data_IF_380679776552
#
_entry.id   IF_380679776552
#
_cell.length_a   1.000
_cell.length_b   1.000
_cell.length_c   1.000
_cell.angle_alpha   90.00
_cell.angle_beta   90.00
_cell.angle_gamma   90.00
#
_symmetry.space_group_name_H-M   'P 1'
#
loop_
_entity.id
_entity.type
_entity.pdbx_description
1 polymer ?
#
# COMPACT_ATOMS: atom_id res chain seq x y z
N UNK A 1 3.10 -9.23 -13.20
CA UNK A 1 3.91 -8.93 -14.04
C UNK A 1 4.27 -7.33 -13.59
N UNK A 2 2.89 -6.51 -14.11
CA UNK A 2 2.68 -4.99 -13.53
C UNK A 2 3.75 -4.70 -12.21
N UNK A 3 3.06 -5.38 -11.22
CA UNK A 3 3.57 -5.01 -9.78
C UNK A 3 5.24 -5.00 -9.57
N UNK A 4 5.07 -6.28 -10.13
CA UNK A 4 7.03 -6.32 -10.18
C UNK A 4 7.79 -5.30 -11.40
N UNK A 5 7.34 -5.10 -12.19
CA UNK A 5 7.83 -3.97 -12.80
C UNK A 5 7.73 -2.93 -12.74
N UNK A 6 6.70 -2.21 -11.30
CA UNK A 6 7.24 -1.14 -10.69
C UNK A 6 7.87 -1.25 -9.45
N UNK A 7 8.10 -2.14 -9.02
CA UNK A 7 8.66 -2.04 -7.82
C UNK A 7 10.03 -2.25 -8.27
N UNK A 8 10.66 -2.89 -9.13
CA UNK A 8 12.13 -3.15 -9.87
C UNK A 8 12.09 -1.56 -10.33
N UNK A 9 11.18 -0.91 -10.94
CA UNK A 9 11.55 0.72 -11.34
C UNK A 9 11.94 1.33 -9.98
N UNK A 10 11.17 1.60 -9.00
CA UNK A 10 11.41 1.89 -7.51
C UNK A 10 12.83 1.69 -6.99
N UNK A 11 12.75 0.57 -6.67
CA UNK A 11 14.39 0.01 -6.78
C UNK A 11 15.19 0.72 -7.04
N UNK A 12 15.53 0.79 -8.52
CA UNK A 12 16.74 1.10 -9.47
C UNK A 12 16.36 2.98 -8.83
N UNK A 13 15.37 3.33 -8.87
CA UNK A 13 15.63 4.63 -8.52
C UNK A 13 16.00 5.05 -7.55
N UNK A 14 15.39 4.49 -6.25
CA UNK A 14 16.25 4.40 -5.51
C UNK A 14 17.46 4.30 -5.04
N UNK A 15 18.58 2.95 -5.76
CA UNK A 15 19.93 3.16 -5.69
C UNK A 15 20.44 4.30 -6.83
N UNK A 16 19.72 3.88 -8.03
CA UNK A 16 20.36 4.71 -9.00
C UNK A 16 20.48 5.92 -9.78
N UNK A 17 18.77 6.57 -8.93
CA UNK A 17 18.62 7.80 -9.80
C UNK A 17 18.96 9.60 -8.82
N UNK A 18 19.88 8.83 -8.09
CA UNK A 18 20.31 10.25 -7.11
C UNK A 18 19.57 10.81 -6.52
N UNK A 19 19.44 12.12 -5.94
CA UNK A 19 19.03 12.40 -4.72
C UNK A 19 17.69 13.45 -5.08
N UNK A 20 17.85 13.99 -6.24
CA UNK A 20 16.49 15.05 -6.57
C UNK A 20 15.42 14.90 -6.26
N UNK A 21 14.59 16.05 -5.49
CA UNK A 21 13.43 15.81 -5.49
C UNK A 21 12.45 15.42 -6.42
N UNK A 22 12.61 14.93 -7.54
CA UNK A 22 11.95 14.76 -9.06
C UNK A 22 12.15 12.77 -8.47
N UNK A 23 12.82 12.61 -8.31
CA UNK A 23 13.21 11.18 -8.25
C UNK A 23 12.95 10.69 -7.32
N UNK A 24 12.43 11.44 -6.03
CA UNK A 24 12.01 10.73 -4.88
C UNK A 24 10.81 10.49 -4.88
N UNK A 25 10.08 11.78 -5.63
CA UNK A 25 8.39 11.81 -5.67
C UNK A 25 8.28 10.49 -7.12
N UNK A 26 9.29 10.37 -8.01
CA UNK A 26 8.75 8.99 -9.06
C UNK A 26 9.18 8.12 -8.31
N UNK A 27 9.75 7.88 -7.24
CA UNK A 27 10.21 6.79 -6.53
C UNK A 27 8.92 6.10 -5.58
N UNK A 28 8.27 7.30 -4.93
CA UNK A 28 7.02 6.81 -4.43
C UNK A 28 5.76 6.73 -5.16
N UNK A 29 6.16 7.26 -6.09
CA UNK A 29 4.61 6.85 -7.29
C UNK A 29 4.82 5.46 -8.08
N UNK A 30 6.54 4.89 -8.79
CA UNK A 30 6.45 3.65 -8.57
C UNK A 30 5.92 2.80 -7.74
N UNK A 31 6.29 2.85 -6.46
CA UNK A 31 6.15 2.24 -5.18
C UNK A 31 4.76 1.78 -4.91
N UNK A 32 3.69 2.99 -4.95
CA UNK A 32 2.47 2.87 -4.89
C UNK A 32 1.90 1.96 -5.80
N UNK A 33 1.79 2.47 -6.93
CA UNK A 33 1.87 2.16 -8.48
C UNK A 33 1.94 -0.14 -8.28
N UNK A 34 3.25 0.12 -7.79
CA UNK A 34 3.60 -1.71 -7.04
C UNK A 34 2.54 -2.08 -6.25
N UNK A 35 2.59 -1.49 -4.98
CA UNK A 35 1.85 -1.43 -3.89
C UNK A 35 0.42 -1.67 -4.43
N UNK A 36 -0.80 -1.30 -4.70
CA UNK A 36 -1.72 -1.32 -5.06
C UNK A 36 -1.69 -2.64 -5.72
N UNK A 37 -1.11 -3.79 -6.38
CA UNK A 37 -1.37 -5.01 -7.54
C UNK A 37 -0.26 -5.87 -6.47
N UNK A 38 0.85 -5.40 -5.72
CA UNK A 38 1.97 -6.49 -4.82
C UNK A 38 1.20 -7.54 -4.06
N UNK A 39 -0.64 -7.38 -3.33
CA UNK A 39 -0.79 -8.17 -2.51
C UNK A 39 -1.58 -9.62 -3.71
N UNK A 40 -1.97 -8.86 -4.91
CA UNK A 40 -2.66 -10.09 -5.96
C UNK A 40 -1.35 -10.68 -5.90
N UNK A 41 -0.27 -10.98 -5.79
CA UNK A 41 1.07 -12.07 -5.88
C UNK A 41 0.86 -12.85 -5.15
N UNK A 42 0.14 -13.17 -4.02
CA UNK A 42 0.16 -14.28 -3.19
C UNK A 42 0.14 -15.94 -4.44
N UNK A 43 -1.12 -15.57 -5.14
CA UNK A 43 -1.32 -16.97 -6.01
C UNK A 43 0.00 -17.20 -6.89
N UNK A 44 0.62 -16.30 -7.63
CA UNK A 44 1.38 -16.90 -8.34
C UNK A 44 3.09 -16.77 -7.20
N UNK A 45 2.98 -16.18 -6.26
CA UNK A 45 4.04 -17.21 -5.48
C UNK A 45 3.85 -18.47 -4.72
N UNK A 46 2.26 -19.04 -4.58
CA UNK A 46 1.42 -20.16 -4.46
C UNK A 46 1.56 -19.78 -2.80
N UNK A 47 1.41 -19.01 -2.48
CA UNK A 47 0.32 -18.40 -1.29
C UNK A 47 -0.83 -18.41 -1.56
N UNK A 48 -1.73 -18.73 -0.33
CA UNK A 48 -2.85 -18.77 -0.23
C UNK A 48 -3.70 -17.35 -0.37
N UNK A 49 -4.60 -17.32 -1.16
CA UNK A 49 -5.17 -15.85 -1.64
C UNK A 49 -5.33 -15.27 -0.54
N UNK A 50 -4.97 -13.99 -0.26
CA UNK A 50 -4.79 -12.76 0.90
C UNK A 50 -3.97 -13.49 1.96
N UNK A 51 -2.45 -13.77 1.77
CA UNK A 51 -1.45 -14.00 3.40
C UNK A 51 -1.02 -12.68 3.27
N UNK A 52 -1.35 -13.41 5.01
CA UNK A 52 -0.82 -12.27 5.67
C UNK A 52 0.58 -11.91 5.23
N UNK A 53 0.99 -12.26 4.71
CA UNK A 53 2.77 -11.83 4.77
C UNK A 53 2.24 -10.54 3.93
N UNK A 54 1.55 -10.41 2.69
CA UNK A 54 1.95 -9.41 1.50
C UNK A 54 0.56 -8.44 1.95
N UNK A 55 -0.65 -9.21 2.00
CA UNK A 55 -1.80 -8.45 2.83
C UNK A 55 -1.53 -8.04 4.24
N UNK A 56 -0.50 -7.08 4.63
CA UNK A 56 -0.24 -6.98 5.71
C UNK A 56 0.93 -5.52 5.77
N UNK A 57 1.52 -5.54 6.78
CA UNK A 57 2.72 -4.17 6.58
C UNK A 57 4.11 -4.43 6.24
N UNK A 58 4.08 -5.86 6.51
CA UNK A 58 5.51 -6.40 6.26
C UNK A 58 6.21 -5.85 4.47
N UNK A 59 5.86 -6.38 3.29
CA UNK A 59 6.49 -5.34 2.47
C UNK A 59 6.96 -3.71 3.13
N UNK A 60 6.30 -3.39 3.60
CA UNK A 60 6.72 -1.90 4.01
C UNK A 60 8.16 -2.03 4.95
N UNK A 61 8.00 -2.74 5.85
CA UNK A 61 8.90 -2.89 6.74
C UNK A 61 10.12 -3.42 6.05
N UNK A 62 10.04 -4.72 5.19
CA UNK A 62 10.93 -5.14 4.38
C UNK A 62 11.77 -3.95 3.46
N UNK A 63 11.12 -3.09 3.00
CA UNK A 63 11.88 -1.71 2.47
C UNK A 63 12.82 -0.72 3.15
N UNK A 64 12.09 -0.79 4.48
CA UNK A 64 12.74 0.36 5.82
C UNK A 64 13.85 -0.48 5.87
N UNK A 65 14.34 -1.24 5.77
CA UNK A 65 15.79 -2.37 6.19
C UNK A 65 17.14 -1.45 5.72
N UNK A 66 16.97 -0.46 5.14
CA UNK A 66 17.76 0.40 4.04
C UNK A 66 17.40 1.77 4.14
N UNK A 67 18.00 2.81 4.41
CA UNK A 67 17.90 4.09 4.58
C UNK A 67 17.32 4.64 2.92
N UNK A 68 18.14 3.98 2.01
CA UNK A 68 17.61 4.14 0.28
C UNK A 68 16.97 3.60 0.06
N UNK A 69 16.29 2.75 0.80
CA UNK A 69 14.51 2.09 -0.06
C UNK A 69 13.58 2.88 1.13
N UNK A 70 13.85 4.08 1.78
CA UNK A 70 13.05 4.26 2.63
C UNK A 70 11.78 5.56 1.47
N UNK A 71 11.66 5.91 0.57
CA UNK A 71 11.14 6.26 -0.56
C UNK A 71 10.04 5.03 -1.11
N UNK A 72 10.69 4.16 -1.29
CA UNK A 72 10.34 2.79 -1.41
C UNK A 72 9.35 2.65 -0.62
N UNK A 73 9.64 2.35 0.46
CA UNK A 73 8.42 2.18 1.81
C UNK A 73 7.76 2.71 1.59
N UNK A 74 7.61 4.34 1.77
CA UNK A 74 6.68 5.08 1.39
C UNK A 74 5.48 4.73 0.70
N UNK A 75 6.34 4.68 -0.55
CA UNK A 75 5.07 4.78 -1.50
C UNK A 75 4.46 2.83 -1.14
N UNK A 76 4.82 2.14 -1.06
CA UNK A 76 4.60 0.68 -0.87
C UNK A 76 3.60 0.79 0.19
N UNK A 77 3.61 1.19 1.32
CA UNK A 77 3.04 1.77 2.30
C UNK A 77 1.35 2.25 1.97
N UNK A 78 1.39 3.51 0.67
CA UNK A 78 0.21 3.99 0.36
C UNK A 78 -0.39 2.75 -0.30
N UNK A 79 0.29 2.51 -1.63
CA UNK A 79 -0.22 1.35 -2.16
C UNK A 79 -1.06 0.44 -1.96
N UNK A 80 -0.33 -0.60 -0.61
CA UNK A 80 -1.15 -1.26 0.01
C UNK A 80 -2.08 -1.19 0.65
N UNK A 81 -2.06 0.44 1.38
CA UNK A 81 -2.86 0.62 2.36
C UNK A 81 -4.13 1.01 1.61
N UNK A 82 -3.89 1.43 0.43
CA UNK A 82 -5.35 1.58 -0.77
C UNK A 82 -5.64 0.33 -0.98
N UNK A 83 -4.99 -0.87 -1.39
CA UNK A 83 -5.43 -1.93 -1.74
C UNK A 83 -6.48 -3.01 -0.65
N UNK A 84 -5.61 -2.40 0.79
CA UNK A 84 -6.02 -3.18 1.88
C UNK A 84 -7.68 -2.59 1.91
N UNK A 85 -7.56 -1.21 1.82
CA UNK A 85 -8.77 -0.11 2.09
C UNK A 85 -9.93 -0.75 1.35
N UNK A 86 -9.38 -1.27 -0.30
CA UNK A 86 -10.76 -1.70 -0.76
C UNK A 86 -11.41 -2.80 -0.40
N UNK A 87 -10.28 -3.53 -0.12
CA UNK A 87 -10.87 -5.46 0.74
C UNK A 87 -11.60 -5.37 1.85
N UNK A 88 -11.54 -4.29 2.69
CA UNK A 88 -12.62 -4.02 3.64
C UNK A 88 -13.91 -3.97 3.50
N UNK A 89 -14.61 -3.43 1.91
CA UNK A 89 -15.83 -3.74 1.19
C UNK A 89 -16.24 -4.85 0.36
N UNK A 90 -15.79 -6.25 0.49
CA UNK A 90 -15.68 -7.48 -0.50
C UNK A 90 -17.27 -7.54 -0.69
N UNK A 91 -17.67 -8.10 -1.23
CA UNK A 91 -19.33 -8.21 -1.98
C UNK A 91 -19.17 -9.91 -0.68
N UNK A 92 -18.35 -10.78 -1.26
CA UNK A 92 -18.53 -11.80 0.39
C UNK A 92 -17.43 -11.86 0.63
N UNK A 93 -17.16 -11.71 2.07
CA UNK A 93 -16.23 -12.12 2.95
C UNK A 93 -16.15 -13.11 3.73
N UNK A 94 -16.40 -14.66 2.67
CA UNK A 94 -16.05 -16.04 3.15
C UNK A 94 -14.96 -17.11 2.50
N UNK A 95 -15.05 -17.91 2.83
CA UNK A 95 -13.66 -19.22 2.34
C UNK A 95 -12.32 -18.37 1.60
N UNK A 96 -11.87 -18.19 0.18
CA UNK A 96 -10.66 -17.56 -0.15
C UNK A 96 -10.22 -15.98 0.19
N UNK A 97 -11.90 -15.22 0.58
CA UNK A 97 -11.43 -13.94 0.79
C UNK A 97 -11.06 -13.34 2.04
N UNK A 98 -10.98 -14.66 3.18
CA UNK A 98 -10.33 -14.22 4.67
C UNK A 98 -8.76 -14.41 4.19
N UNK A 99 -8.28 -13.61 4.98
CA UNK A 99 -6.76 -13.75 5.40
C UNK A 99 -6.60 -15.09 5.83
N UNK A 100 -4.88 -15.48 5.02
CA UNK A 100 -4.79 -16.85 5.39
C UNK A 100 -3.08 -16.38 5.79
N UNK A 101 -3.08 -17.46 7.06
CA UNK A 101 -1.67 -17.17 8.22
C UNK A 101 -0.60 -18.88 7.44
N UNK A 102 0.66 -18.42 7.26
CA UNK A 102 1.48 -19.14 6.58
C UNK A 102 1.22 -20.12 7.60
N UNK A 103 1.24 -21.81 7.14
CA UNK A 103 1.07 -23.11 7.52
C UNK A 103 -0.49 -22.82 8.69
N UNK A 104 -0.97 -21.90 8.94
CA UNK A 104 -2.52 -22.42 10.01
C UNK A 104 -2.94 -21.92 9.58
N UNK A 105 -3.32 -21.50 7.82
CA UNK A 105 -4.71 -21.22 7.32
C UNK A 105 -5.66 -19.77 7.77
N UNK A 106 -6.58 -20.11 7.66
CA UNK A 106 -7.72 -18.92 7.63
C UNK A 106 -7.80 -18.37 9.33
N UNK A 107 -7.57 -17.49 9.06
CA UNK A 107 -8.14 -16.44 10.88
C UNK A 107 -9.59 -16.78 10.84
N UNK A 108 -10.77 -16.44 9.97
CA UNK A 108 -12.08 -16.57 9.90
C UNK A 108 -12.16 -15.00 9.51
N UNK A 109 -13.82 -14.77 9.83
CA UNK A 109 -14.23 -13.72 9.24
C UNK A 109 -14.18 -12.49 9.35
N UNK A 110 -13.95 -12.67 11.09
CA UNK A 110 -14.16 -11.42 11.95
C UNK A 110 -12.54 -10.72 11.84
N UNK A 111 -11.64 -11.72 11.97
CA UNK A 111 -10.56 -11.68 12.51
C UNK A 111 -9.52 -11.07 11.23
N UNK A 112 -10.63 -11.85 10.52
CA UNK A 112 -9.73 -11.12 8.53
C UNK A 112 -10.29 -9.64 8.36
N UNK A 113 -11.16 -9.21 8.46
CA UNK A 113 -11.82 -7.45 8.60
C UNK A 113 -10.57 -6.90 9.81
N UNK A 114 -10.40 -7.07 11.10
CA UNK A 114 -9.79 -6.63 11.95
C UNK A 114 -8.65 -6.57 11.06
N UNK A 115 -8.10 -7.61 10.82
CA UNK A 115 -6.81 -7.57 10.11
C UNK A 115 -6.09 -6.94 9.21
N UNK A 116 -6.95 -6.86 8.09
CA UNK A 116 -7.12 -5.66 7.24
C UNK A 116 -7.43 -4.57 7.08
N UNK A 117 -8.38 -3.77 8.57
CA UNK A 117 -8.50 -2.15 8.89
C UNK A 117 -7.05 -2.10 9.57
N UNK A 118 -6.68 -2.87 10.44
CA UNK A 118 -4.87 -2.47 10.88
C UNK A 118 -4.33 -2.81 10.35
N UNK A 119 -3.50 -3.40 9.07
CA UNK A 119 -2.76 -3.32 8.20
C UNK A 119 -2.76 -1.88 7.48
N UNK A 120 -4.22 -1.41 7.27
CA UNK A 120 -4.37 -0.78 5.68
C UNK A 120 -4.26 1.02 6.76
N UNK A 121 -4.71 1.40 7.73
CA UNK A 121 -4.48 2.11 8.70
C UNK A 121 -2.71 2.64 9.16
N UNK A 122 -1.94 1.26 9.04
CA UNK A 122 -0.58 1.17 9.92
C UNK A 122 0.32 1.21 8.46
N UNK A 123 0.16 0.40 7.19
CA UNK A 123 0.72 0.51 6.10
C UNK A 123 0.23 2.64 5.48
N UNK A 124 -0.92 3.62 5.76
CA UNK A 124 -1.01 4.72 5.34
C UNK A 124 -0.49 5.58 6.39
N UNK A 125 -0.57 5.43 7.64
CA UNK A 125 0.16 6.02 8.66
C UNK A 125 1.64 6.03 8.63
N UNK A 126 2.18 4.78 8.28
CA UNK A 126 3.68 4.61 8.75
C UNK A 126 4.17 5.23 7.36
N UNK A 127 3.31 5.19 5.91
CA UNK A 127 3.96 5.45 4.80
C UNK A 127 3.87 7.17 4.68
N UNK A 128 2.68 7.56 5.85
CA UNK A 128 3.30 9.25 5.92
C UNK A 128 4.20 9.35 6.92
N UNK A 129 4.45 8.97 8.16
CA UNK A 129 5.05 9.36 8.77
C UNK A 129 6.50 9.39 8.35
N UNK A 130 7.08 8.48 7.21
CA UNK A 130 8.07 7.74 6.81
C UNK A 130 8.65 9.16 5.98
N UNK A 131 7.47 9.43 4.77
CA UNK A 131 8.02 10.58 3.49
C UNK A 131 8.04 11.86 3.94
N UNK A 132 7.32 12.43 5.30
CA UNK A 132 7.87 13.65 6.74
C UNK A 132 9.22 13.48 7.31
N UNK A 133 9.61 12.28 7.30
CA UNK A 133 10.73 12.09 8.19
C UNK A 133 12.05 12.27 6.91
N UNK A 134 11.77 11.76 5.41
CA UNK A 134 12.87 12.41 4.39
C UNK A 134 13.02 13.12 3.50
N UNK A 135 11.44 13.39 3.03
CA UNK A 135 11.08 14.59 2.39
C UNK A 135 10.79 16.02 2.98
N UNK A 136 11.22 17.46 2.13
CA UNK A 136 10.95 18.93 2.42
C UNK A 136 9.78 19.03 2.06
N UNK A 137 8.95 19.44 2.93
CA UNK A 137 7.67 19.91 2.90
C UNK A 137 6.89 19.46 1.32
N UNK A 138 7.33 20.45 0.43
CA UNK A 138 6.71 20.72 -1.46
C UNK A 138 6.47 19.30 -2.33
N UNK A 139 8.18 18.41 -1.55
CA UNK A 139 8.39 17.63 -2.55
C UNK A 139 7.11 16.36 -1.23
N UNK A 140 7.03 16.70 -0.16
CA UNK A 140 6.07 15.31 0.30
C UNK A 140 4.78 16.05 -0.02
N UNK A 141 4.14 17.11 -0.40
CA UNK A 141 3.16 17.29 -0.55
C UNK A 141 2.61 16.85 -2.08
N UNK A 142 3.85 16.84 -3.01
CA UNK A 142 4.00 16.59 -4.36
C UNK A 142 3.17 15.09 -4.33
N UNK A 143 4.59 14.49 -3.71
CA UNK A 143 4.36 12.71 -3.88
C UNK A 143 3.07 12.32 -3.16
N UNK A 144 2.99 13.33 -2.40
CA UNK A 144 1.02 12.79 -1.59
C UNK A 144 0.23 13.62 -2.81
N UNK A 145 0.18 14.18 -3.77
CA UNK A 145 -0.65 14.77 -4.32
C UNK A 145 -0.68 13.80 -5.56
N UNK A 146 0.37 13.35 -6.15
CA UNK A 146 0.38 11.97 -7.13
C UNK A 146 0.34 10.79 -6.23
N UNK A 147 0.62 10.20 -5.28
CA UNK A 147 -0.08 9.22 -4.48
C UNK A 147 -1.37 8.71 -4.66
N UNK A 148 -1.88 9.95 -3.66
CA UNK A 148 -3.87 9.96 -3.76
C UNK A 148 -4.18 10.14 -5.32
N UNK A 149 -3.45 10.87 -6.84
CA UNK A 149 -4.51 10.61 -8.27
C UNK A 149 -4.39 8.65 -8.25
N UNK A 150 -3.11 8.30 -8.15
CA UNK A 150 -2.95 7.04 -8.37
C UNK A 150 -3.75 6.15 -7.59
N UNK A 151 -4.06 6.31 -6.12
CA UNK A 151 -4.47 5.53 -5.23
C UNK A 151 -6.37 5.58 -6.11
N UNK A 152 -6.60 6.79 -5.84
CA UNK A 152 -8.17 7.13 -6.49
C UNK A 152 -8.42 6.65 -7.78
N UNK A 153 -7.30 6.56 -8.64
CA UNK A 153 -7.81 6.08 -9.45
C UNK A 153 -7.17 4.47 -9.92
N UNK A 154 -6.78 3.78 -9.35
CA UNK A 154 -6.87 2.53 -8.20
C UNK A 154 -8.41 2.01 -7.65
N UNK A 155 -8.84 2.74 -6.90
CA UNK A 155 -9.98 2.34 -6.06
C UNK A 155 -11.16 2.50 -6.81
N UNK A 156 -11.37 3.38 -7.84
CA UNK A 156 -12.55 3.61 -8.54
C UNK A 156 -12.47 2.41 -9.89
N UNK A 157 -11.52 1.46 -9.74
CA UNK A 157 -11.71 0.76 -10.92
C UNK A 157 -11.52 -0.63 -9.99
N UNK A 158 -11.43 -0.48 -8.13
CA UNK A 158 -11.03 -2.16 -7.25
C UNK A 158 -12.61 -2.02 -6.85
N UNK A 159 -12.79 -3.74 -6.92
CA UNK A 159 -14.32 -3.85 -5.75
C UNK A 159 -14.03 -3.51 -4.69
N UNK A 160 -15.87 -2.67 -3.96
CA UNK A 160 -15.32 -2.52 -2.83
C UNK A 160 -14.47 -0.96 -2.80
N UNK A 161 -14.00 -0.08 -3.39
CA UNK A 161 -12.68 0.46 -3.45
C UNK A 161 -13.86 2.05 -3.47
N UNK A 162 -14.62 2.32 -4.17
CA UNK A 162 -15.86 3.75 -4.01
C UNK A 162 -15.90 3.81 -2.58
N UNK A 163 -16.44 2.39 -1.29
CA UNK A 163 -16.98 2.76 -0.19
C UNK A 163 -15.50 2.95 0.75
N UNK A 164 -14.23 2.51 0.28
CA UNK A 164 -13.03 2.75 0.60
C UNK A 164 -12.81 4.21 0.38
N UNK A 165 -12.64 4.50 -1.10
CA UNK A 165 -12.60 6.27 -1.06
C UNK A 165 -13.41 7.25 -0.39
N UNK A 166 -14.72 6.88 -0.29
CA UNK A 166 -15.29 7.91 0.61
C UNK A 166 -15.18 7.36 2.19
N UNK A 167 -14.62 6.56 2.45
CA UNK A 167 -14.07 6.42 3.74
C UNK A 167 -12.95 7.45 4.70
N UNK A 168 -11.90 6.80 3.38
CA UNK A 168 -10.83 7.68 3.67
C UNK A 168 -11.03 9.41 3.34
N UNK A 169 -11.98 9.82 2.03
CA UNK A 169 -11.97 10.97 2.14
C UNK A 169 -13.07 11.74 3.39
N UNK A 170 -13.50 10.84 3.95
CA UNK A 170 -14.49 11.16 5.00
C UNK A 170 -13.66 11.52 6.44
N UNK A 171 -12.71 10.66 6.37
CA UNK A 171 -12.10 10.39 7.62
C UNK A 171 -10.94 12.09 7.44
N UNK A 172 -10.14 11.93 6.33
CA UNK A 172 -9.53 12.71 5.91
C UNK A 172 -9.80 14.69 6.55
N UNK A 173 -11.22 14.71 5.73
CA UNK A 173 -12.38 15.43 5.83
C UNK A 173 -12.50 16.07 7.39
N UNK A 174 -12.57 14.79 8.27
CA UNK A 174 -12.96 15.08 9.68
C UNK A 174 -12.14 15.20 10.33
N UNK A 175 -10.33 15.08 10.09
CA UNK A 175 -8.83 15.28 10.73
C UNK A 175 -8.44 16.98 10.01
N UNK A 176 -9.20 17.67 8.91
CA UNK A 176 -9.02 18.91 8.42
C UNK A 176 -9.85 19.62 9.32
N UNK A 177 -11.04 19.35 10.11
CA UNK A 177 -11.94 20.33 10.92
C UNK A 177 -11.71 20.76 11.92
#
# INVERSE_FOLDING_TARGET
>A
MAASLFLLLAVILAFAGGSGPWIMIATVAAATAAGTRLPDLDTPLHLQHRSALIHSVLPFYVAMLDLRTWPVAAGLGFGIGFHLAADLFPTTMRGFATIKMPLLGSIGVFASYLWIAVHAAANLVGALIVLERIAADRVAACALGVTAVLGAGYLLRAQGGLYALAAIAGLGWLFLR
#
